data_IF_874636945918
#
_entry.id   IF_874636945918
#
_cell.length_a   1.000
_cell.length_b   1.000
_cell.length_c   1.000
_cell.angle_alpha   90.00
_cell.angle_beta   90.00
_cell.angle_gamma   90.00
#
_symmetry.space_group_name_H-M   'P 1'
#
loop_
_entity.id
_entity.type
_entity.pdbx_description
1 polymer ?
#
# COMPACT_ATOMS: atom_id res chain seq x y z
N UNK A 1 -27.69 -4.55 -35.87
CA UNK A 1 -28.06 -5.60 -34.57
C UNK A 1 -27.00 -4.48 -33.62
N UNK A 2 -26.82 -4.44 -32.58
CA UNK A 2 -25.76 -3.81 -31.47
C UNK A 2 -24.42 -4.27 -32.04
N UNK A 3 -23.81 -3.61 -32.65
CA UNK A 3 -22.52 -3.36 -32.92
C UNK A 3 -21.24 -4.07 -31.15
N UNK A 4 -21.17 -5.12 -31.28
CA UNK A 4 -20.24 -5.43 -30.30
C UNK A 4 -19.09 -5.20 -30.94
N UNK A 5 -18.18 -4.51 -29.90
CA UNK A 5 -17.12 -3.55 -29.97
C UNK A 5 -15.98 -4.33 -30.35
N UNK A 6 -15.44 -4.78 -30.90
CA UNK A 6 -14.50 -5.85 -30.75
C UNK A 6 -13.48 -5.02 -30.10
N UNK A 7 -13.00 -5.87 -28.53
CA UNK A 7 -11.90 -5.18 -27.97
C UNK A 7 -10.70 -5.79 -28.47
N UNK A 8 -9.52 -5.30 -29.24
CA UNK A 8 -8.22 -5.70 -28.53
C UNK A 8 -7.98 -6.22 -27.25
N UNK A 9 -7.13 -6.52 -26.87
CA UNK A 9 -6.38 -6.83 -26.07
C UNK A 9 -5.55 -6.30 -25.64
N UNK A 10 -5.78 -5.87 -24.41
CA UNK A 10 -5.00 -4.74 -23.42
C UNK A 10 -3.39 -5.20 -23.61
N UNK A 11 -2.43 -4.72 -23.71
CA UNK A 11 -1.18 -5.51 -23.64
C UNK A 11 -0.36 -4.23 -22.21
N UNK A 12 -0.28 -4.96 -20.74
CA UNK A 12 0.19 -4.10 -19.75
C UNK A 12 1.55 -3.28 -20.13
N UNK A 13 2.39 -3.62 -20.64
CA UNK A 13 3.53 -3.13 -20.80
C UNK A 13 3.82 -1.77 -21.74
N UNK A 14 2.36 -1.77 -22.99
CA UNK A 14 2.55 -0.73 -23.36
C UNK A 14 1.70 0.33 -22.86
N UNK A 15 0.74 -0.15 -21.95
CA UNK A 15 0.10 0.97 -20.83
C UNK A 15 1.09 1.70 -20.62
N UNK A 16 2.23 0.72 -19.86
CA UNK A 16 3.19 1.09 -18.86
C UNK A 16 4.00 2.30 -19.98
N UNK A 17 4.63 1.66 -21.08
CA UNK A 17 5.47 2.78 -21.80
C UNK A 17 4.38 3.97 -21.94
N UNK A 18 2.84 4.17 -22.21
CA UNK A 18 2.44 5.23 -22.72
C UNK A 18 2.23 6.11 -21.23
N UNK A 19 2.23 5.66 -20.21
CA UNK A 19 1.77 6.33 -18.63
C UNK A 19 2.84 6.58 -17.96
N UNK A 20 3.81 7.26 -17.85
CA UNK A 20 4.99 7.95 -16.82
C UNK A 20 4.33 8.46 -16.00
N UNK A 21 3.04 9.26 -16.04
CA UNK A 21 2.57 9.79 -15.24
C UNK A 21 1.19 9.17 -14.64
N UNK A 22 0.32 8.83 -13.77
CA UNK A 22 -1.30 8.60 -13.92
C UNK A 22 -1.87 8.66 -12.02
N UNK A 23 -3.36 9.00 -12.54
CA UNK A 23 -3.90 9.95 -11.57
C UNK A 23 -5.08 8.74 -11.19
N UNK A 24 -5.60 8.26 -9.99
CA UNK A 24 -6.55 7.96 -9.73
C UNK A 24 -7.42 8.57 -9.64
N UNK A 25 -8.92 8.05 -10.31
CA UNK A 25 -10.13 9.03 -10.87
C UNK A 25 -11.43 8.69 -9.92
N UNK A 26 -11.64 6.98 -10.04
CA UNK A 26 -12.39 6.34 -9.13
C UNK A 26 -12.00 5.35 -8.78
N UNK A 27 -12.40 4.63 -7.32
CA UNK A 27 -12.16 3.12 -7.43
C UNK A 27 -13.49 2.68 -7.54
N UNK A 28 -13.71 1.33 -6.89
CA UNK A 28 -15.05 0.57 -6.74
C UNK A 28 -15.83 0.30 -5.53
N UNK A 29 -14.56 0.55 -4.33
CA UNK A 29 -14.90 0.12 -3.03
C UNK A 29 -15.26 1.85 -2.42
N UNK A 30 -16.32 2.03 -1.63
CA UNK A 30 -16.77 3.53 -1.07
C UNK A 30 -15.90 3.57 0.23
N UNK A 31 -14.45 3.43 0.02
CA UNK A 31 -13.39 3.51 0.83
C UNK A 31 -12.75 5.16 0.49
N UNK A 32 -11.84 5.40 1.22
CA UNK A 32 -11.06 6.85 0.84
C UNK A 32 -9.33 6.83 1.18
N UNK A 33 -8.76 5.50 0.90
CA UNK A 33 -7.84 4.12 1.14
C UNK A 33 -6.64 4.79 -0.24
N UNK A 34 -7.83 5.57 -1.50
CA UNK A 34 -6.51 5.69 -2.80
C UNK A 34 -7.01 7.53 -3.06
N UNK A 35 -8.06 7.91 -1.56
CA UNK A 35 -8.10 9.25 -2.20
C UNK A 35 -6.96 10.62 -3.10
N UNK A 36 -7.23 11.17 -3.81
CA UNK A 36 -5.97 12.05 -4.66
C UNK A 36 -4.35 10.92 -4.60
N UNK A 37 -5.01 9.43 -4.99
CA UNK A 37 -3.93 8.90 -5.47
C UNK A 37 -3.24 9.19 -6.87
N UNK A 38 -1.67 9.64 -6.69
CA UNK A 38 -0.98 9.47 -8.00
C UNK A 38 0.23 8.67 -7.86
N UNK A 39 0.51 8.19 -9.53
CA UNK A 39 1.75 7.38 -9.52
C UNK A 39 2.57 7.74 -10.36
N UNK A 40 4.14 7.54 -10.24
CA UNK A 40 4.92 8.49 -11.10
C UNK A 40 5.73 7.29 -11.60
N UNK A 41 6.30 6.62 -12.99
CA UNK A 41 7.08 5.90 -13.00
C UNK A 41 8.27 6.18 -12.64
N UNK A 42 9.16 5.50 -12.11
CA UNK A 42 10.58 5.27 -11.45
C UNK A 42 11.89 4.80 -12.46
N UNK A 43 11.19 3.79 -12.96
CA UNK A 43 11.91 2.76 -13.67
C UNK A 43 11.20 1.98 -14.70
N UNK A 44 11.63 1.80 -16.02
CA UNK A 44 11.31 0.79 -17.08
C UNK A 44 12.61 0.11 -17.87
N UNK A 45 12.03 -0.87 -17.61
CA UNK A 45 12.76 -1.79 -19.08
C UNK A 45 11.51 -2.41 -19.83
N UNK A 46 11.43 -2.60 -21.16
CA UNK A 46 10.27 -3.24 -22.03
C UNK A 46 10.69 -4.46 -22.51
N UNK A 47 12.05 -4.53 -22.51
CA UNK A 47 12.81 -5.69 -22.77
C UNK A 47 12.58 -7.33 -21.94
N UNK A 48 13.12 -6.55 -20.46
CA UNK A 48 12.92 -7.32 -19.50
C UNK A 48 11.65 -7.38 -19.25
N UNK A 49 10.80 -6.69 -19.77
CA UNK A 49 9.25 -6.30 -19.05
C UNK A 49 8.89 -6.21 -17.21
N UNK A 50 10.25 -4.96 -16.80
CA UNK A 50 9.72 -4.38 -15.79
C UNK A 50 9.34 -2.99 -15.82
N UNK A 51 8.61 -2.79 -15.04
CA UNK A 51 8.42 -1.23 -14.89
C UNK A 51 8.29 -1.40 -13.19
N UNK A 52 8.67 0.18 -12.30
CA UNK A 52 8.70 0.75 -10.96
C UNK A 52 7.95 2.04 -10.93
N UNK A 53 6.31 1.45 -10.48
CA UNK A 53 6.13 3.17 -10.15
C UNK A 53 5.91 3.58 -8.62
N UNK A 54 6.16 4.54 -8.41
CA UNK A 54 5.84 5.27 -6.92
C UNK A 54 4.60 5.30 -6.92
N UNK A 55 3.82 5.24 -6.20
CA UNK A 55 2.63 5.65 -5.75
C UNK A 55 2.89 6.65 -4.72
N UNK A 56 2.14 7.82 -4.99
CA UNK A 56 1.84 8.83 -3.74
C UNK A 56 0.35 8.74 -3.41
N UNK A 57 0.49 8.12 -1.96
CA UNK A 57 -1.04 8.27 -1.48
C UNK A 57 -0.92 8.80 -0.12
N UNK A 58 -2.55 9.36 0.14
CA UNK A 58 -2.80 10.48 1.14
C UNK A 58 -2.32 9.84 2.38
N UNK A 59 -1.79 10.37 3.31
CA UNK A 59 -1.48 10.04 4.82
C UNK A 59 -2.31 11.21 5.74
N UNK A 60 -3.42 11.76 5.43
CA UNK A 60 -3.92 12.96 6.32
C UNK A 60 -3.67 14.17 5.61
N UNK A 61 -4.25 15.85 5.87
CA UNK A 61 -3.95 16.67 5.03
C UNK A 61 -2.43 16.82 5.07
N UNK A 62 -2.25 17.53 3.78
CA UNK A 62 -1.11 17.66 3.11
C UNK A 62 0.32 16.36 3.66
N UNK A 63 0.03 15.47 3.79
CA UNK A 63 0.83 14.17 4.35
C UNK A 63 0.54 13.28 3.27
N UNK A 64 1.77 12.75 2.74
CA UNK A 64 1.62 11.54 1.75
C UNK A 64 2.74 10.60 2.09
N UNK A 65 2.49 9.10 1.43
CA UNK A 65 3.10 7.95 1.47
C UNK A 65 3.82 8.07 0.30
N UNK A 66 4.85 7.86 0.29
CA UNK A 66 5.54 7.37 -1.07
C UNK A 66 5.09 5.61 -1.02
N UNK A 67 5.04 4.85 -1.66
CA UNK A 67 5.29 3.09 -1.72
C UNK A 67 5.91 3.11 -3.12
N UNK A 68 6.74 2.44 -3.34
CA UNK A 68 7.24 1.35 -4.70
C UNK A 68 6.34 0.53 -5.11
N UNK A 69 5.48 0.48 -6.27
CA UNK A 69 5.20 -0.94 -6.83
C UNK A 69 6.25 -1.20 -8.09
N UNK A 70 6.73 -2.68 -7.92
CA UNK A 70 7.54 -3.60 -9.04
C UNK A 70 6.88 -4.03 -9.95
N UNK A 71 6.25 -4.02 -11.34
CA UNK A 71 5.44 -4.50 -11.54
C UNK A 71 6.43 -5.72 -12.80
N UNK A 72 6.27 -7.37 -13.03
CA UNK A 72 6.54 -7.71 -13.81
C UNK A 72 5.57 -7.77 -14.61
N UNK A 73 5.55 -9.01 -15.88
CA UNK A 73 4.63 -8.98 -16.90
C UNK A 73 4.00 -10.87 -16.00
N UNK A 74 2.74 -10.72 -15.95
CA UNK A 74 1.68 -12.01 -15.90
C UNK A 74 1.84 -12.73 -16.61
N UNK A 75 0.86 -14.06 -16.83
CA UNK A 75 0.79 -15.01 -17.77
C UNK A 75 0.17 -14.79 -18.94
N UNK A 76 -0.63 -13.99 -19.03
CA UNK A 76 -1.12 -12.86 -20.30
C UNK A 76 -0.79 -11.65 -20.36
N UNK A 77 -0.85 -11.05 -21.75
CA UNK A 77 -0.02 -9.85 -22.11
C UNK A 77 -1.13 -8.72 -21.03
N UNK A 78 -2.24 -8.63 -20.89
CA UNK A 78 -3.18 -7.90 -19.68
C UNK A 78 -2.81 -8.27 -18.35
N UNK A 79 -2.05 -8.91 -17.66
CA UNK A 79 -1.63 -9.15 -16.79
C UNK A 79 -0.48 -8.80 -16.30
N UNK A 80 -0.32 -8.76 -14.59
CA UNK A 80 1.07 -7.76 -14.31
C UNK A 80 0.93 -8.77 -13.18
N UNK A 81 2.22 -9.44 -12.63
CA UNK A 81 2.59 -8.94 -11.13
C UNK A 81 3.01 -8.09 -10.69
N UNK A 82 3.07 -7.72 -9.05
CA UNK A 82 3.20 -6.74 -8.74
C UNK A 82 3.58 -7.13 -7.19
N UNK A 83 4.92 -6.51 -6.56
CA UNK A 83 5.67 -6.67 -5.17
C UNK A 83 5.53 -5.22 -5.14
N UNK A 84 5.02 -5.54 -3.59
CA UNK A 84 5.33 -4.09 -2.77
C UNK A 84 7.10 -3.63 -2.65
N UNK A 85 7.46 -2.18 -2.66
CA UNK A 85 8.55 -2.14 -2.55
C UNK A 85 9.03 -2.66 -0.90
N UNK A 86 10.28 -3.12 -0.72
CA UNK A 86 10.62 -4.01 0.51
C UNK A 86 10.25 -3.14 2.24
N UNK A 87 8.95 -3.08 2.51
CA UNK A 87 8.97 -2.76 3.61
C UNK A 87 9.32 -4.11 4.67
N UNK A 88 10.71 -3.88 4.98
CA UNK A 88 11.72 -4.30 5.97
C UNK A 88 10.90 -4.41 7.21
N UNK A 89 10.30 -5.03 7.85
CA UNK A 89 9.80 -4.99 9.34
C UNK A 89 10.10 -6.35 9.66
N UNK A 90 10.66 -5.81 11.10
CA UNK A 90 11.47 -6.59 12.28
C UNK A 90 9.82 -6.71 12.82
N UNK A 91 9.28 -8.11 13.16
CA UNK A 91 8.49 -8.69 14.28
C UNK A 91 8.85 -9.42 15.46
N UNK A 92 8.21 -8.92 16.56
CA UNK A 92 8.96 -9.60 17.89
C UNK A 92 7.49 -9.64 18.36
N UNK A 93 7.24 -10.51 19.45
CA UNK A 93 6.32 -11.03 20.15
C UNK A 93 5.77 -10.08 21.44
N UNK A 94 4.33 -9.83 21.55
CA UNK A 94 4.26 -8.81 22.80
C UNK A 94 4.85 -8.94 23.86
N UNK A 95 5.71 -10.39 24.16
CA UNK A 95 6.66 -10.77 25.63
C UNK A 95 7.98 -10.13 25.68
N UNK A 96 7.99 -9.81 24.52
CA UNK A 96 9.80 -9.08 24.42
C UNK A 96 10.19 -7.52 23.22
N UNK A 97 9.08 -6.90 23.49
CA UNK A 97 8.30 -5.70 22.59
C UNK A 97 9.34 -4.49 22.53
N UNK A 98 9.19 -4.59 24.87
CA UNK A 98 9.98 -3.69 25.48
C UNK A 98 11.86 -4.16 25.58
N UNK A 99 12.01 -5.19 25.16
CA UNK A 99 13.62 -5.96 25.00
C UNK A 99 13.62 -6.65 24.22
N UNK A 100 13.83 -6.13 23.08
CA UNK A 100 14.11 -7.07 21.74
C UNK A 100 15.84 -7.06 21.88
N UNK A 101 15.34 -8.31 21.80
CA UNK A 101 17.22 -9.02 21.86
C UNK A 101 18.08 -8.45 20.62
N UNK A 102 19.37 -7.93 20.67
CA UNK A 102 20.59 -7.43 19.73
C UNK A 102 20.39 -7.63 18.53
N UNK A 103 20.56 -9.30 18.82
CA UNK A 103 20.96 -10.26 17.38
C UNK A 103 19.88 -9.77 16.45
N UNK A 104 18.68 -9.68 16.85
CA UNK A 104 17.47 -9.24 15.84
C UNK A 104 17.65 -7.73 15.40
N UNK A 105 18.38 -6.96 16.43
CA UNK A 105 18.10 -5.60 15.23
C UNK A 105 19.54 -5.35 14.49
N UNK A 106 20.48 -5.95 14.93
CA UNK A 106 21.47 -6.25 14.22
C UNK A 106 21.34 -7.22 12.86
N UNK A 107 20.48 -8.39 12.81
CA UNK A 107 19.85 -8.68 11.85
C UNK A 107 19.51 -7.56 10.51
N UNK A 108 18.36 -7.49 11.44
CA UNK A 108 17.64 -6.41 10.25
C UNK A 108 18.38 -4.96 9.88
N UNK A 109 19.20 -4.60 10.78
CA UNK A 109 20.15 -3.39 9.97
C UNK A 109 21.10 -4.00 9.21
N UNK A 110 21.32 -5.27 9.01
CA UNK A 110 22.90 -5.84 7.94
C UNK A 110 22.13 -6.01 6.99
N UNK A 111 20.43 -6.44 6.96
CA UNK A 111 19.41 -7.13 6.09
C UNK A 111 19.23 -5.73 5.34
N UNK A 112 18.69 -4.64 5.89
CA UNK A 112 17.76 -3.67 5.81
C UNK A 112 18.25 -2.07 6.16
N UNK A 113 19.15 -2.09 6.47
CA UNK A 113 20.12 -0.53 6.85
C UNK A 113 19.44 -0.02 8.29
N UNK A 114 19.41 0.93 8.67
CA UNK A 114 19.03 2.10 9.69
C UNK A 114 17.32 1.83 9.47
N UNK A 115 17.06 1.45 11.24
CA UNK A 115 15.69 1.22 11.08
C UNK A 115 14.96 2.68 11.62
N UNK A 116 14.26 3.31 11.25
CA UNK A 116 12.82 4.02 11.82
C UNK A 116 12.30 3.34 12.65
N UNK A 117 11.82 3.73 13.86
CA UNK A 117 11.05 2.88 15.24
C UNK A 117 9.85 3.22 14.47
N UNK A 118 8.75 2.35 14.14
CA UNK A 118 7.25 2.59 13.88
C UNK A 118 6.99 1.97 15.36
N UNK A 119 7.18 1.38 16.51
CA UNK A 119 6.73 1.38 17.67
C UNK A 119 7.21 2.41 18.53
N UNK A 120 6.16 3.08 19.32
CA UNK A 120 7.01 4.22 20.23
C UNK A 120 5.83 4.10 21.64
N UNK A 121 5.83 3.33 22.78
CA UNK A 121 4.99 3.07 24.00
C UNK A 121 4.25 4.23 24.29
N UNK A 122 4.58 5.55 23.60
CA UNK A 122 3.68 6.67 24.08
C UNK A 122 3.08 6.85 22.64
N UNK A 123 2.97 6.54 21.73
CA UNK A 123 1.95 6.33 20.71
C UNK A 123 1.15 5.36 20.23
N UNK A 124 1.69 4.29 20.73
CA UNK A 124 0.76 2.87 20.33
C UNK A 124 -0.32 2.85 22.01
N UNK A 125 -1.42 3.74 21.62
CA UNK A 125 -2.73 3.00 22.77
C UNK A 125 -2.82 1.52 22.58
N UNK A 126 -2.31 0.87 23.67
CA UNK A 126 -3.47 -0.63 23.67
C UNK A 126 -4.88 -0.59 23.15
N UNK A 127 -5.52 -1.08 22.28
CA UNK A 127 -6.59 -1.59 21.92
C UNK A 127 -7.80 -1.97 23.17
N UNK A 128 -7.16 -2.36 23.96
CA UNK A 128 -7.77 -2.67 25.35
C UNK A 128 -8.19 -1.95 26.23
N UNK A 129 -8.71 -1.07 25.93
CA UNK A 129 -10.05 -0.25 26.36
C UNK A 129 -11.44 -0.64 25.84
N UNK A 130 -11.98 -1.79 25.28
CA UNK A 130 -13.14 -2.17 25.34
C UNK A 130 -13.90 -2.12 26.50
N UNK A 131 -14.32 -0.73 26.65
CA UNK A 131 -16.04 -0.56 27.84
C UNK A 131 -17.04 -0.15 26.30
N UNK A 132 -17.29 -1.11 25.97
CA UNK A 132 -18.94 -1.33 25.75
C UNK A 132 -19.97 -0.11 26.37
N UNK A 133 -20.22 1.31 26.28
CA UNK A 133 -21.18 1.91 26.31
C UNK A 133 -22.34 1.70 25.50
N UNK A 134 -23.06 0.34 26.33
CA UNK A 134 -24.59 0.46 26.35
C UNK A 134 -24.49 1.29 26.88
N UNK A 135 -25.47 2.45 26.10
CA UNK A 135 -26.72 3.03 26.62
C UNK A 135 -27.50 3.01 25.69
N UNK A 136 -28.58 2.13 26.22
CA UNK A 136 -30.08 2.28 26.19
C UNK A 136 -30.26 3.25 26.58
N UNK A 137 -30.91 4.23 25.69
CA UNK A 137 -31.71 5.25 26.30
C UNK A 137 -33.48 5.20 25.44
N UNK A 138 -34.30 4.06 25.16
CA UNK A 138 -35.46 4.41 25.47
C UNK A 138 -36.16 5.38 26.64
N UNK A 139 -36.74 6.38 25.71
CA UNK A 139 -38.08 6.80 26.07
C UNK A 139 -39.05 8.20 25.12
N UNK A 140 -39.48 7.15 24.71
CA UNK A 140 -40.74 7.60 24.74
C UNK A 140 -41.03 8.99 24.05
N UNK A 141 -42.28 8.96 23.25
CA UNK A 141 -43.38 10.23 22.14
C UNK A 141 -43.31 11.15 22.96
N UNK A 142 -43.19 12.29 22.65
CA UNK A 142 -44.20 13.53 22.53
C UNK A 142 -44.24 14.35 20.81
#
# INVERSE_FOLDING_TARGET
>A
GPDVLLRETADAFKVFAAFPYAVGISDADNDVIFQCITATRKDFDPEAKTVTYVWSLSDGPGKRKHIEFHHTAGATPEATNFTVGKKCTLWVSKAVEDVVPLYCLEQFYDVCGVAVPLHDSNLCLDDDNGEERDNDYNATDA
#
